data_IF_034330334773
#
_entry.id   IF_034330334773
#
_cell.length_a   1.000
_cell.length_b   1.000
_cell.length_c   1.000
_cell.angle_alpha   90.00
_cell.angle_beta   90.00
_cell.angle_gamma   90.00
#
_symmetry.space_group_name_H-M   'P 1'
#
loop_
_entity.id
_entity.type
_entity.pdbx_description
1 polymer ?
#
# COMPACT_ATOMS: atom_id res chain seq x y z
N UNK A 1 21.69 -17.79 -8.54
CA UNK A 1 20.49 -16.38 -8.98
C UNK A 1 21.19 -15.18 -8.68
N UNK A 2 20.21 -13.96 -9.03
CA UNK A 2 20.40 -12.87 -8.84
C UNK A 2 18.90 -12.45 -9.26
N UNK A 3 18.51 -11.21 -8.14
CA UNK A 3 17.34 -10.98 -8.30
C UNK A 3 17.57 -9.12 -8.04
N UNK A 4 16.96 -8.39 -9.70
CA UNK A 4 17.32 -6.85 -9.74
C UNK A 4 15.73 -6.53 -9.81
N UNK A 5 15.72 -5.35 -8.65
CA UNK A 5 14.66 -4.54 -8.81
C UNK A 5 14.52 -3.43 -9.77
N UNK A 6 13.96 -3.56 -10.86
CA UNK A 6 14.01 -2.67 -11.82
C UNK A 6 13.06 -0.88 -11.94
N UNK A 7 12.55 -1.09 -10.51
CA UNK A 7 10.97 0.02 -10.39
C UNK A 7 11.53 1.53 -9.84
N UNK A 8 12.19 2.78 -10.34
CA UNK A 8 12.01 3.76 -9.97
C UNK A 8 10.38 4.00 -9.01
N UNK A 9 11.10 3.97 -7.39
CA UNK A 9 10.11 4.27 -6.65
C UNK A 9 9.26 5.94 -6.64
N UNK A 10 9.82 6.66 -7.11
CA UNK A 10 9.27 7.88 -7.30
C UNK A 10 8.46 7.66 -8.53
N UNK A 11 7.97 6.45 -9.37
CA UNK A 11 7.29 6.37 -10.68
C UNK A 11 6.25 5.31 -10.23
N UNK A 12 6.26 5.21 -9.15
CA UNK A 12 5.48 4.04 -8.64
C UNK A 12 4.15 5.09 -8.20
N UNK A 13 2.43 4.63 -8.96
CA UNK A 13 1.29 5.14 -8.87
C UNK A 13 0.72 4.90 -7.16
N UNK A 14 0.06 5.50 -6.83
CA UNK A 14 -0.39 5.33 -5.31
C UNK A 14 -1.42 3.94 -5.64
N UNK A 15 -2.35 4.00 -6.51
CA UNK A 15 -3.35 2.91 -6.89
C UNK A 15 -2.26 1.56 -6.66
N UNK A 16 -1.54 1.72 -7.36
CA UNK A 16 -1.02 0.35 -7.53
C UNK A 16 -0.26 -0.14 -6.96
N UNK A 17 0.30 1.26 -5.11
CA UNK A 17 0.81 0.35 -3.85
C UNK A 17 -0.45 0.10 -3.28
N UNK A 18 -1.26 -0.11 -3.85
CA UNK A 18 -2.98 -0.53 -2.90
C UNK A 18 -2.93 -2.18 -2.92
N UNK A 19 -1.93 -2.66 -3.33
CA UNK A 19 -1.86 -3.94 -3.70
C UNK A 19 -0.24 -4.70 -2.76
N UNK A 20 0.51 -3.62 -1.95
CA UNK A 20 1.58 -3.24 -1.74
C UNK A 20 1.43 -2.75 -0.05
N UNK A 21 1.93 -3.42 1.36
CA UNK A 21 2.27 -2.90 2.34
C UNK A 21 3.33 -1.80 1.95
N UNK A 22 4.42 -2.03 1.23
CA UNK A 22 5.77 -1.53 0.73
C UNK A 22 5.97 -0.85 -0.34
N UNK A 23 6.62 0.29 -0.71
CA UNK A 23 7.19 0.69 -1.74
C UNK A 23 8.31 0.26 -2.49
N UNK A 24 8.77 0.29 -3.56
CA UNK A 24 9.88 -0.07 -4.21
C UNK A 24 11.15 0.60 -4.54
N UNK A 25 11.02 1.76 -3.03
CA UNK A 25 12.64 2.11 -2.76
C UNK A 25 13.56 1.37 -2.31
N UNK A 26 14.94 1.89 -2.27
CA UNK A 26 16.30 0.78 -1.53
C UNK A 26 16.15 0.22 -0.27
N UNK A 27 15.30 1.31 0.24
CA UNK A 27 15.01 1.12 1.89
C UNK A 27 14.15 -0.29 2.30
N UNK A 28 13.01 0.04 1.27
CA UNK A 28 11.93 -0.90 2.19
C UNK A 28 12.08 -2.27 1.10
N UNK A 29 13.07 -2.59 0.11
CA UNK A 29 13.77 -3.40 -0.66
C UNK A 29 13.97 -4.18 0.49
N UNK A 30 14.88 -3.65 1.16
CA UNK A 30 15.77 -4.13 2.50
C UNK A 30 14.90 -4.80 3.27
N UNK A 31 13.81 -4.10 4.05
CA UNK A 31 12.87 -4.46 4.81
C UNK A 31 12.19 -5.86 4.11
N UNK A 32 12.07 -5.54 2.66
CA UNK A 32 10.69 -7.08 1.81
C UNK A 32 11.81 -8.18 2.05
N UNK A 33 13.39 -8.25 2.27
CA UNK A 33 14.66 -8.79 1.77
C UNK A 33 14.41 -9.51 3.20
N UNK A 34 14.47 -9.02 4.69
CA UNK A 34 14.56 -9.29 5.66
C UNK A 34 13.19 -9.97 5.77
N UNK A 35 12.34 -9.80 5.56
CA UNK A 35 10.64 -10.31 6.10
C UNK A 35 10.49 -11.60 5.15
N UNK A 36 11.09 -11.53 4.05
CA UNK A 36 11.14 -12.85 3.70
C UNK A 36 12.16 -13.62 3.27
N UNK A 37 13.54 -13.72 4.69
CA UNK A 37 14.61 -14.15 4.45
C UNK A 37 15.49 -14.60 3.18
N UNK A 38 15.41 -13.71 2.52
CA UNK A 38 16.35 -13.90 0.83
C UNK A 38 17.50 -13.95 1.38
N UNK A 39 17.71 -15.29 0.69
CA UNK A 39 19.11 -15.95 0.39
C UNK A 39 19.88 -16.11 -0.76
N UNK A 40 19.62 -14.40 -1.65
CA UNK A 40 19.93 -14.48 -2.78
C UNK A 40 20.70 -12.99 -3.03
N UNK A 41 21.28 -12.50 -3.96
CA UNK A 41 21.54 -10.90 -4.06
C UNK A 41 20.38 -10.85 -4.73
N UNK A 42 19.86 -9.58 -3.71
CA UNK A 42 18.83 -8.41 -4.41
C UNK A 42 19.81 -7.02 -4.41
N UNK A 43 19.16 -6.61 -5.92
CA UNK A 43 20.26 -5.67 -6.55
C UNK A 43 18.74 -4.62 -6.69
N UNK A 44 19.48 -2.96 -6.29
CA UNK A 44 18.80 -1.77 -6.61
C UNK A 44 19.10 -1.26 -7.98
N UNK A 45 18.30 -1.29 -9.40
CA UNK A 45 18.39 -0.72 -10.31
C UNK A 45 17.45 0.75 -10.72
N UNK A 46 16.48 0.95 -10.04
CA UNK A 46 15.58 2.06 -10.24
C UNK A 46 16.12 2.96 -10.20
N UNK A 47 17.36 3.65 -10.11
CA UNK A 47 17.74 5.23 -9.90
C UNK A 47 18.25 5.62 -11.38
N UNK A 48 19.07 3.91 -11.93
CA UNK A 48 19.65 4.59 -13.35
C UNK A 48 18.94 3.81 -14.21
N UNK A 49 18.57 2.95 -14.06
CA UNK A 49 17.67 1.48 -14.98
C UNK A 49 19.00 1.22 -16.23
N UNK A 50 20.33 1.28 -15.83
CA UNK A 50 21.34 1.07 -17.14
C UNK A 50 21.14 -0.57 -17.18
N UNK A 51 21.02 -1.21 -16.01
CA UNK A 51 20.93 -2.72 -16.61
C UNK A 51 19.49 -3.41 -16.73
N UNK A 52 18.53 -2.77 -16.31
CA UNK A 52 17.46 -2.71 -16.53
C UNK A 52 17.33 -3.01 -18.28
N UNK A 53 17.23 -1.44 -18.59
CA UNK A 53 17.66 -0.86 -19.97
C UNK A 53 18.09 -2.11 -20.66
N UNK A 54 19.93 -2.92 -20.54
CA UNK A 54 19.91 -3.58 -21.41
C UNK A 54 19.69 -4.60 -21.15
N UNK A 55 18.90 -5.07 -20.56
CA UNK A 55 18.11 -6.87 -20.21
C UNK A 55 16.78 -6.55 -21.33
N UNK A 56 16.39 -5.51 -21.32
CA UNK A 56 15.01 -5.14 -21.79
C UNK A 56 13.62 -6.07 -21.29
N UNK A 57 13.55 -5.75 -20.08
CA UNK A 57 12.58 -6.96 -19.80
C UNK A 57 11.45 -6.02 -19.73
N UNK A 58 9.75 -6.89 -20.36
CA UNK A 58 9.10 -6.00 -20.47
C UNK A 58 7.50 -6.11 -19.44
N UNK A 59 7.83 -7.12 -18.47
CA UNK A 59 7.05 -7.16 -17.19
C UNK A 59 7.92 -7.29 -16.07
N UNK A 60 7.52 -7.36 -14.61
CA UNK A 60 7.82 -7.35 -13.95
C UNK A 60 7.23 -8.79 -12.78
N UNK A 61 7.68 -9.76 -12.81
CA UNK A 61 8.98 -10.56 -13.12
C UNK A 61 8.90 -10.53 -14.68
N UNK A 62 10.67 -11.09 -14.88
CA UNK A 62 10.77 -11.53 -15.99
C UNK A 62 12.10 -12.43 -16.08
N UNK A 63 12.52 -13.33 -16.03
CA UNK A 63 13.69 -14.07 -16.23
C UNK A 63 14.52 -14.15 -17.18
N UNK A 64 15.78 -14.10 -16.92
CA UNK A 64 16.63 -14.51 -17.66
C UNK A 64 17.75 -15.54 -17.62
N UNK A 65 17.85 -16.33 -18.21
CA UNK A 65 18.83 -17.65 -17.61
C UNK A 65 20.17 -17.94 -18.88
N UNK A 66 21.49 -18.31 -18.07
CA UNK A 66 22.62 -17.42 -18.87
C UNK A 66 23.15 -19.17 -18.80
N UNK A 67 23.70 -19.80 -19.69
CA UNK A 67 24.57 -20.93 -19.60
C UNK A 67 26.11 -20.82 -18.69
N UNK A 68 27.00 -21.55 -18.61
CA UNK A 68 28.24 -21.55 -18.06
C UNK A 68 28.96 -21.03 -18.80
N UNK A 69 28.85 -20.82 -20.14
CA UNK A 69 29.84 -20.00 -20.80
C UNK A 69 29.38 -18.61 -21.24
N UNK A 70 28.17 -17.66 -20.25
CA UNK A 70 27.40 -16.71 -20.16
C UNK A 70 26.87 -16.35 -21.86
N UNK A 71 26.11 -17.57 -22.19
CA UNK A 71 24.83 -17.29 -23.79
C UNK A 71 24.01 -17.30 -23.08
N UNK A 72 22.74 -16.54 -23.43
CA UNK A 72 21.37 -16.51 -22.64
C UNK A 72 20.28 -17.78 -23.49
N UNK A 73 19.85 -18.78 -22.48
CA UNK A 73 19.37 -19.71 -23.24
C UNK A 73 17.96 -19.88 -22.63
N UNK A 74 17.42 -18.96 -21.64
CA UNK A 74 16.27 -18.82 -21.50
C UNK A 74 16.02 -17.31 -21.29
N UNK A 75 14.35 -16.71 -21.69
CA UNK A 75 13.66 -15.47 -21.49
C UNK A 75 12.01 -15.68 -21.55
N UNK A 76 11.84 -15.32 -20.25
CA UNK A 76 10.28 -15.62 -20.47
C UNK A 76 9.89 -14.94 -18.82
N UNK A 77 8.73 -16.02 -18.22
CA UNK A 77 8.00 -15.80 -17.28
C UNK A 77 8.82 -17.19 -16.46
N UNK A 78 8.46 -17.06 -14.63
CA UNK A 78 8.49 -17.97 -14.01
C UNK A 78 8.11 -19.54 -14.16
N UNK A 79 7.05 -19.28 -14.31
CA UNK A 79 5.81 -20.01 -14.41
C UNK A 79 4.46 -19.25 -15.29
N UNK A 80 2.82 -20.54 -15.29
CA UNK A 80 2.25 -20.22 -16.14
C UNK A 80 1.10 -19.94 -15.36
N UNK A 81 1.31 -19.13 -14.26
CA UNK A 81 0.10 -18.43 -13.10
C UNK A 81 0.93 -17.38 -12.41
N UNK A 82 -0.25 -16.54 -12.07
CA UNK A 82 0.07 -15.18 -11.36
C UNK A 82 -0.11 -15.63 -9.89
N UNK A 83 -1.19 -16.75 -9.11
CA UNK A 83 -1.54 -17.25 -8.37
C UNK A 83 -0.93 -18.26 -7.67
N UNK A 84 -0.33 -17.77 -6.34
CA UNK A 84 0.43 -18.95 -5.32
C UNK A 84 -0.01 -20.26 -5.49
N UNK A 85 0.47 -21.52 -5.71
CA UNK A 85 0.21 -22.29 -5.81
C UNK A 85 -0.99 -23.11 -6.84
N UNK A 86 -1.05 -22.35 -7.82
CA UNK A 86 -1.65 -22.60 -8.84
C UNK A 86 -1.23 -23.32 -9.94
N UNK A 87 -0.24 -22.70 -10.39
CA UNK A 87 1.29 -23.10 -11.39
C UNK A 87 0.78 -24.67 -11.96
N UNK A 88 0.85 -24.64 -13.12
CA UNK A 88 1.01 -26.15 -13.61
C UNK A 88 2.24 -26.21 -14.43
N UNK A 89 3.05 -25.45 -15.03
CA UNK A 89 3.86 -25.47 -15.68
C UNK A 89 4.52 -24.49 -15.46
N UNK A 90 6.30 -24.86 -15.26
CA UNK A 90 7.48 -24.44 -14.17
C UNK A 90 8.25 -23.81 -15.52
N UNK A 91 8.12 -22.90 -15.97
CA UNK A 91 8.96 -22.81 -17.62
C UNK A 91 10.55 -22.47 -16.83
N UNK A 92 10.78 -21.39 -15.92
CA UNK A 92 12.30 -21.30 -15.42
C UNK A 92 12.78 -22.21 -14.68
N UNK A 93 11.94 -23.16 -14.06
CA UNK A 93 12.48 -24.23 -13.40
C UNK A 93 12.68 -25.93 -14.05
N UNK A 94 12.24 -25.71 -15.24
CA UNK A 94 12.68 -26.91 -16.05
C UNK A 94 13.54 -26.38 -17.00
N UNK A 95 13.90 -25.08 -18.11
CA UNK A 95 15.16 -24.53 -17.92
C UNK A 95 16.26 -25.06 -17.77
N UNK A 96 16.38 -24.37 -16.44
CA UNK A 96 17.31 -24.60 -15.04
C UNK A 96 17.88 -26.05 -15.00
N UNK A 97 16.47 -27.03 -15.02
CA UNK A 97 16.97 -28.06 -14.49
C UNK A 97 17.49 -29.42 -16.28
N UNK A 98 17.22 -28.64 -17.27
CA UNK A 98 17.33 -28.94 -18.09
C UNK A 98 19.31 -28.94 -18.22
N UNK A 99 19.60 -27.50 -18.28
CA UNK A 99 20.81 -26.91 -18.03
C UNK A 99 21.80 -27.87 -17.26
N UNK A 100 21.07 -27.61 -15.78
CA UNK A 100 22.18 -28.58 -15.29
C UNK A 100 21.90 -30.25 -15.36
N UNK A 101 21.65 -30.43 -16.51
CA UNK A 101 21.63 -31.89 -17.23
C UNK A 101 22.90 -31.90 -18.44
N UNK A 102 23.66 -30.72 -18.75
CA UNK A 102 23.65 -30.27 -19.44
C UNK A 102 23.11 -30.24 -21.31
N UNK A 103 22.00 -30.30 -20.54
CA UNK A 103 20.70 -30.86 -22.22
C UNK A 103 20.30 -29.77 -22.40
N UNK A 104 20.53 -28.93 -24.29
CA UNK A 104 19.64 -27.80 -24.54
C UNK A 104 18.42 -27.46 -23.66
N UNK A 105 17.91 -25.91 -23.35
CA UNK A 105 16.74 -25.39 -23.54
C UNK A 105 15.60 -25.69 -24.03
N UNK A 106 14.57 -26.64 -23.88
CA UNK A 106 13.64 -27.61 -25.02
C UNK A 106 12.45 -26.22 -25.37
N UNK A 107 12.35 -24.99 -24.34
CA UNK A 107 11.39 -23.94 -24.42
C UNK A 107 12.29 -22.72 -24.01
N UNK A 108 13.18 -21.91 -24.82
CA UNK A 108 14.23 -21.09 -24.68
C UNK A 108 13.25 -19.94 -24.36
N UNK A 109 12.46 -19.82 -24.94
CA UNK A 109 11.33 -18.13 -24.53
C UNK A 109 9.99 -18.38 -24.44
N UNK A 110 8.98 -17.40 -23.41
CA UNK A 110 8.26 -17.83 -22.93
C UNK A 110 7.32 -15.86 -22.89
N UNK A 111 5.78 -16.23 -23.04
CA UNK A 111 5.45 -15.15 -22.98
C UNK A 111 5.69 -14.58 -21.14
N UNK A 112 5.73 -13.61 -21.00
CA UNK A 112 5.68 -13.19 -19.86
C UNK A 112 4.35 -12.27 -19.43
N UNK A 113 4.40 -12.39 -18.10
CA UNK A 113 2.58 -11.65 -17.45
C UNK A 113 3.17 -10.92 -16.19
N UNK A 114 2.54 -9.85 -15.14
CA UNK A 114 2.50 -9.36 -14.69
C UNK A 114 2.75 -7.84 -14.43
N UNK A 115 3.29 -6.99 -13.60
CA UNK A 115 3.37 -5.67 -13.34
C UNK A 115 4.11 -5.05 -14.45
N UNK A 116 3.86 -3.65 -15.12
CA UNK A 116 4.55 -2.55 -15.77
C UNK A 116 6.07 -2.83 -15.39
N UNK A 117 7.00 -2.09 -15.45
CA UNK A 117 8.25 -1.28 -15.06
C UNK A 117 7.69 -0.22 -14.54
N UNK A 118 8.11 0.49 -13.44
CA UNK A 118 8.29 1.39 -12.98
C UNK A 118 9.72 2.16 -13.59
N UNK A 119 9.33 2.74 -15.26
CA UNK A 119 10.30 3.52 -15.65
C UNK A 119 10.60 5.19 -14.88
N UNK A 120 11.67 5.28 -15.09
CA UNK A 120 12.36 7.23 -14.58
C UNK A 120 11.41 8.02 -15.40
N UNK A 121 11.31 7.81 -16.59
CA UNK A 121 10.23 8.94 -17.31
C UNK A 121 9.19 8.86 -16.93
N UNK A 122 8.57 7.95 -16.44
CA UNK A 122 7.00 8.08 -15.41
C UNK A 122 6.95 8.89 -14.45
N UNK A 123 7.91 9.58 -13.34
CA UNK A 123 7.66 9.82 -12.83
C UNK A 123 7.34 10.99 -12.48
N UNK A 124 6.86 11.66 -13.75
CA UNK A 124 5.85 13.06 -13.77
C UNK A 124 4.22 12.78 -13.57
N UNK A 125 3.91 11.21 -14.20
CA UNK A 125 2.95 10.78 -14.15
C UNK A 125 2.21 10.84 -12.58
N UNK A 126 3.24 10.33 -11.24
CA UNK A 126 2.74 10.58 -9.85
C UNK A 126 2.84 12.04 -9.76
N UNK A 127 3.50 12.94 -10.49
CA UNK A 127 3.81 14.34 -9.76
C UNK A 127 2.06 14.85 -10.35
N UNK A 128 1.79 14.58 -11.50
CA UNK A 128 0.10 14.80 -12.01
C UNK A 128 -1.22 14.49 -11.01
N UNK A 129 -0.95 12.89 -10.39
CA UNK A 129 -1.88 12.42 -10.13
C UNK A 129 -1.31 13.23 -8.29
N UNK A 130 -0.44 13.54 -7.90
CA UNK A 130 -0.43 14.03 -6.10
C UNK A 130 -0.97 15.62 -6.80
N UNK A 131 -0.81 16.63 -7.86
CA UNK A 131 -1.24 17.52 -8.11
C UNK A 131 -2.56 17.47 -8.34
N UNK A 132 -3.40 16.34 -8.68
CA UNK A 132 -4.80 16.08 -8.98
C UNK A 132 -5.63 16.45 -7.91
N UNK A 133 -4.98 15.92 -6.73
CA UNK A 133 -5.19 15.89 -5.62
C UNK A 133 -6.12 16.98 -4.76
N UNK A 134 -5.13 18.10 -5.30
CA UNK A 134 -5.08 19.24 -5.02
C UNK A 134 -6.82 20.16 -5.30
N UNK A 135 -7.32 19.62 -6.41
CA UNK A 135 -8.70 19.47 -7.11
C UNK A 135 -9.66 18.76 -6.37
N UNK A 136 -9.70 17.46 -5.48
CA UNK A 136 -10.45 17.17 -4.88
C UNK A 136 -11.19 18.07 -3.83
N UNK A 137 -12.39 17.83 -3.94
CA UNK A 137 -13.67 18.24 -3.11
C UNK A 137 -12.95 17.78 -1.21
N UNK A 138 -12.79 18.43 -0.42
CA UNK A 138 -12.70 18.45 0.98
C UNK A 138 -13.70 18.83 1.97
N UNK A 139 -14.18 17.75 2.58
CA UNK A 139 -15.25 18.35 3.33
C UNK A 139 -15.04 18.23 4.67
N UNK A 140 -16.21 18.67 6.12
CA UNK A 140 -15.92 17.98 7.26
C UNK A 140 -17.14 18.33 7.77
N UNK A 141 -17.64 17.20 7.89
CA UNK A 141 -19.52 17.47 8.72
C UNK A 141 -19.45 17.30 10.16
N UNK A 142 -20.73 17.35 10.54
CA UNK A 142 -20.83 17.39 12.26
C UNK A 142 -20.74 16.08 12.55
N UNK A 143 -20.78 15.41 13.16
CA UNK A 143 -21.23 14.19 13.48
C UNK A 143 -21.72 14.00 15.04
N UNK A 144 -22.43 13.49 15.60
CA UNK A 144 -22.81 13.16 16.42
C UNK A 144 -22.66 11.55 17.14
N UNK A 145 -23.29 11.45 18.41
CA UNK A 145 -22.60 10.19 18.83
C UNK A 145 -23.20 8.60 18.07
N UNK A 146 -24.66 8.81 17.66
CA UNK A 146 -25.10 7.89 16.62
C UNK A 146 -24.42 7.48 15.17
N UNK A 147 -24.05 9.16 14.66
CA UNK A 147 -23.02 8.50 13.76
C UNK A 147 -22.09 7.90 14.10
N UNK A 148 -21.32 8.64 15.16
CA UNK A 148 -20.07 7.46 15.05
C UNK A 148 -20.22 5.87 15.75
N UNK A 149 -21.55 5.49 15.90
CA UNK A 149 -22.06 4.32 16.29
C UNK A 149 -22.25 3.66 15.13
N UNK A 150 -22.83 4.49 13.97
CA UNK A 150 -23.17 3.90 12.68
C UNK A 150 -21.55 3.68 11.65
N UNK A 151 -20.91 4.09 12.25
CA UNK A 151 -19.32 4.13 11.35
C UNK A 151 -18.62 2.77 12.43
N UNK A 152 -18.51 3.15 13.16
CA UNK A 152 -18.16 2.02 14.43
C UNK A 152 -18.65 0.63 13.80
N UNK A 153 -19.64 0.52 13.66
CA UNK A 153 -20.94 -0.64 13.26
C UNK A 153 -20.17 -1.25 12.06
N UNK A 154 -19.56 -0.91 11.14
CA UNK A 154 -19.22 -0.68 9.42
C UNK A 154 -20.52 -1.75 9.19
N UNK A 155 -21.73 -1.61 8.60
CA UNK A 155 -22.27 -2.26 7.40
C UNK A 155 -22.58 -2.41 5.97
N UNK A 156 -21.26 -1.41 5.51
CA UNK A 156 -20.75 -0.82 4.41
C UNK A 156 -20.03 -2.81 3.76
N UNK A 157 -19.89 -3.21 3.10
CA UNK A 157 -18.77 -4.25 2.83
C UNK A 157 -17.36 -3.90 2.19
N UNK A 158 -16.34 -3.29 3.19
CA UNK A 158 -15.54 -2.42 3.44
C UNK A 158 -14.93 -2.16 4.68
N UNK A 159 -13.45 -2.77 4.21
CA UNK A 159 -12.77 -2.37 5.42
C UNK A 159 -12.48 -1.25 6.04
N UNK A 160 -12.79 -0.37 6.81
CA UNK A 160 -13.07 1.06 7.53
C UNK A 160 -11.83 1.22 8.51
N UNK A 161 -11.11 1.97 7.76
CA UNK A 161 -10.16 2.68 8.94
C UNK A 161 -10.63 4.00 9.52
N UNK A 162 -10.45 4.17 10.73
CA UNK A 162 -10.89 5.53 11.52
C UNK A 162 -9.80 6.04 12.47
N UNK A 163 -9.56 7.46 12.14
CA UNK A 163 -8.28 8.30 12.79
C UNK A 163 -9.22 9.22 13.38
N UNK A 164 -8.91 9.13 15.11
CA UNK A 164 -9.49 10.06 15.85
C UNK A 164 -8.33 11.18 16.40
N UNK A 165 -8.56 12.25 15.80
CA UNK A 165 -7.67 13.36 16.09
C UNK A 165 -7.69 14.74 16.63
N UNK A 166 -7.20 15.74 16.43
CA UNK A 166 -7.64 17.34 16.99
C UNK A 166 -6.47 17.72 16.43
N UNK A 167 -6.65 19.61 16.70
CA UNK A 167 -5.82 20.34 16.30
C UNK A 167 -4.41 20.52 16.93
N UNK A 168 -5.22 20.38 18.38
CA UNK A 168 -3.95 20.73 19.32
C UNK A 168 -3.43 19.34 19.55
N UNK A 169 -3.43 17.98 18.95
CA UNK A 169 -3.09 17.08 18.87
C UNK A 169 -1.75 16.96 18.22
N UNK A 170 -0.07 17.20 18.40
CA UNK A 170 0.94 17.45 17.89
C UNK A 170 1.50 16.17 17.29
N UNK A 171 1.53 15.23 18.06
CA UNK A 171 1.59 14.31 17.00
C UNK A 171 0.21 13.37 15.79
N UNK A 172 -1.01 14.01 16.07
CA UNK A 172 -1.59 13.61 15.10
C UNK A 172 -1.46 14.46 14.25
N UNK A 173 -1.00 15.29 14.19
CA UNK A 173 -0.55 16.40 13.02
C UNK A 173 0.21 15.97 12.43
N UNK A 174 1.51 15.69 12.74
CA UNK A 174 3.06 14.59 12.26
C UNK A 174 1.98 13.64 11.27
N UNK A 175 1.75 12.79 11.61
CA UNK A 175 1.24 11.43 11.11
C UNK A 175 0.30 11.95 9.80
N UNK A 176 -0.85 12.89 10.11
CA UNK A 176 -1.63 12.80 9.52
C UNK A 176 -1.70 12.73 7.96
N UNK A 177 -0.43 13.01 6.98
CA UNK A 177 -0.01 12.80 5.84
C UNK A 177 -0.21 11.80 5.33
N UNK A 178 0.49 10.66 5.84
CA UNK A 178 0.32 8.82 5.83
C UNK A 178 -0.51 8.17 6.14
N UNK A 179 -1.38 8.72 7.26
CA UNK A 179 -2.94 8.25 7.17
C UNK A 179 -3.60 8.80 5.59
N UNK A 180 -3.40 10.16 5.03
CA UNK A 180 -4.08 10.40 3.81
C UNK A 180 -3.35 9.91 2.69
N UNK A 181 -2.03 9.67 2.60
CA UNK A 181 -1.41 8.90 1.64
C UNK A 181 -1.60 7.46 1.61
N UNK A 182 -2.28 6.53 2.78
CA UNK A 182 -2.61 5.46 3.05
C UNK A 182 -4.37 5.72 2.30
N UNK A 183 -4.83 6.37 2.24
CA UNK A 183 -6.40 6.15 1.76
C UNK A 183 -5.89 6.29 0.22
N UNK A 184 -5.39 7.02 -0.46
CA UNK A 184 -4.62 7.14 -1.85
C UNK A 184 -4.72 5.92 -2.30
N UNK A 185 -3.76 5.17 -1.42
CA UNK A 185 -3.10 3.76 -1.87
C UNK A 185 -4.75 2.74 -1.92
N UNK A 186 -5.47 2.69 -1.32
CA UNK A 186 -6.27 1.71 -0.95
C UNK A 186 -7.84 2.24 -1.36
N UNK A 187 -8.02 2.97 -1.27
CA UNK A 187 -9.54 3.90 -1.76
C UNK A 187 -10.28 3.11 -3.15
N UNK A 188 -9.08 2.38 -4.12
CA UNK A 188 -10.15 2.48 -5.32
C UNK A 188 -10.44 0.78 -4.93
N UNK A 189 -10.28 -0.19 -3.82
CA UNK A 189 -10.29 -1.72 -3.38
C UNK A 189 -11.42 -1.06 -2.19
N UNK A 190 -12.21 -2.23 -1.70
CA UNK A 190 -12.80 -2.61 -0.87
C UNK A 190 -12.51 -1.67 0.53
N UNK A 191 -12.07 -0.29 0.67
CA UNK A 191 -11.77 0.03 1.70
C UNK A 191 -12.32 1.27 1.77
N UNK A 192 -12.11 1.76 2.99
CA UNK A 192 -12.91 3.33 3.29
C UNK A 192 -12.12 4.14 4.31
N UNK A 193 -11.52 5.50 4.29
CA UNK A 193 -10.88 5.87 5.74
C UNK A 193 -12.02 7.39 5.97
N UNK A 194 -12.19 7.47 7.34
CA UNK A 194 -12.59 8.35 7.99
C UNK A 194 -11.98 8.93 9.20
N UNK A 195 -11.71 10.17 9.09
CA UNK A 195 -11.44 11.12 10.53
C UNK A 195 -12.43 11.41 11.26
N UNK A 196 -11.84 11.22 12.29
CA UNK A 196 -13.06 12.42 13.40
C UNK A 196 -12.21 13.23 14.62
N UNK A 197 -12.22 14.42 14.44
CA UNK A 197 -11.85 15.12 15.08
C UNK A 197 -12.43 15.83 15.66
N UNK A 198 -11.90 15.98 17.19
CA UNK A 198 -12.26 15.89 18.81
C UNK A 198 -11.86 17.48 18.66
N UNK A 199 -11.78 18.65 18.37
CA UNK A 199 -12.16 19.27 18.25
C UNK A 199 -13.15 20.03 18.98
N UNK A 200 -13.48 21.55 19.21
CA UNK A 200 -14.47 22.17 19.67
C UNK A 200 -15.43 22.54 18.20
N UNK A 201 -16.33 22.56 18.21
CA UNK A 201 -17.01 22.97 16.79
C UNK A 201 -16.73 24.40 16.65
N UNK A 202 -16.46 25.27 17.51
CA UNK A 202 -16.21 27.07 17.25
C UNK A 202 -14.78 26.61 16.53
N UNK A 203 -14.00 25.58 16.11
CA UNK A 203 -12.72 25.71 14.98
C UNK A 203 -13.52 24.86 14.08
N UNK A 204 -13.94 24.73 13.49
CA UNK A 204 -14.74 23.73 12.38
C UNK A 204 -13.87 23.96 11.18
N UNK A 205 -13.72 25.55 10.83
CA UNK A 205 -13.39 26.44 9.51
C UNK A 205 -11.49 26.19 9.98
N UNK A 206 -11.02 25.75 11.45
CA UNK A 206 -9.38 26.13 11.07
C UNK A 206 -9.64 24.56 10.61
N UNK A 207 -10.28 23.31 11.24
CA UNK A 207 -9.83 21.91 10.93
C UNK A 207 -9.90 21.86 9.55
N UNK A 208 -11.22 22.42 8.83
CA UNK A 208 -11.61 22.47 7.54
C UNK A 208 -10.11 23.12 6.79
N UNK A 209 -9.80 24.14 7.25
CA UNK A 209 -8.73 24.64 6.17
C UNK A 209 -7.18 23.37 6.80
N UNK A 210 -7.30 22.77 7.70
CA UNK A 210 -5.70 21.86 7.54
C UNK A 210 -5.90 20.81 6.69
N UNK A 211 -7.42 19.74 6.72
CA UNK A 211 -8.06 19.10 6.15
C UNK A 211 -7.42 19.72 4.43
N UNK A 212 -7.84 20.68 4.30
CA UNK A 212 -7.47 21.09 3.01
C UNK A 212 -6.15 21.15 2.52
N UNK A 213 -4.94 21.58 3.28
CA UNK A 213 -3.71 21.80 3.17
C UNK A 213 -3.22 19.88 3.49
N UNK A 214 -4.03 19.06 3.88
CA UNK A 214 -3.45 17.85 3.81
C UNK A 214 -3.92 17.37 2.36
N UNK A 215 -4.85 17.93 1.87
CA UNK A 215 -5.81 17.05 0.62
C UNK A 215 -6.28 16.05 0.99
N UNK A 216 -7.25 15.97 2.36
CA UNK A 216 -7.86 15.16 2.64
C UNK A 216 -9.18 14.91 2.46
N UNK A 217 -9.58 13.83 1.15
CA UNK A 217 -10.39 14.28 0.33
C UNK A 217 -11.81 13.00 0.95
N UNK A 218 -10.80 12.06 1.78
CA UNK A 218 -11.59 11.50 2.53
C UNK A 218 -13.05 11.77 3.34
N UNK A 219 -13.84 11.13 3.81
CA UNK A 219 -14.81 11.39 4.65
C UNK A 219 -14.49 11.78 5.74
N UNK A 220 -14.42 13.17 6.79
CA UNK A 220 -14.00 13.93 7.21
C UNK A 220 -15.10 14.15 8.67
N UNK A 221 -15.22 13.75 9.89
CA UNK A 221 -16.38 14.48 10.83
C UNK A 221 -15.48 15.29 11.95
N UNK A 222 -16.31 16.43 12.49
CA UNK A 222 -16.19 16.88 13.83
C UNK A 222 -16.87 16.31 14.78
N UNK A 223 -16.74 15.75 16.37
CA UNK A 223 -17.39 15.43 16.93
C UNK A 223 -17.95 16.24 17.66
N UNK A 224 -19.42 16.69 17.53
CA UNK A 224 -20.06 17.47 18.33
C UNK A 224 -20.48 17.33 19.89
N UNK A 225 -20.72 16.53 20.09
CA UNK A 225 -21.34 16.03 21.25
C UNK A 225 -20.27 16.46 22.48
N UNK A 226 -20.48 16.46 23.68
CA UNK A 226 -19.13 16.95 24.87
C UNK A 226 -18.96 15.87 25.46
N UNK A 227 -19.55 14.60 25.54
CA UNK A 227 -19.40 13.58 26.22
C UNK A 227 -18.47 12.59 25.67
N UNK A 228 -17.45 13.05 25.60
CA UNK A 228 -15.72 12.18 25.51
C UNK A 228 -15.92 10.80 25.92
N UNK A 229 -16.84 10.47 26.96
CA UNK A 229 -16.40 9.17 27.73
C UNK A 229 -17.78 7.99 26.59
N UNK A 230 -19.00 8.36 26.51
CA UNK A 230 -19.45 8.32 25.64
C UNK A 230 -18.87 7.76 24.00
N UNK A 231 -18.15 8.15 23.67
CA UNK A 231 -17.66 8.21 22.43
C UNK A 231 -16.88 7.06 22.62
N UNK A 232 -15.88 7.52 23.56
CA UNK A 232 -14.72 6.22 23.73
C UNK A 232 -15.45 4.95 24.14
N UNK A 233 -16.83 4.81 25.12
CA UNK A 233 -16.98 3.64 24.97
C UNK A 233 -17.92 2.83 23.44
N UNK A 234 -18.53 3.72 22.72
CA UNK A 234 -19.17 3.94 21.70
C UNK A 234 -18.10 3.66 20.39
N UNK A 235 -16.59 3.38 20.70
CA UNK A 235 -15.83 3.09 19.83
C UNK A 235 -15.12 1.86 19.70
N UNK A 236 -14.49 1.79 20.88
CA UNK A 236 -13.63 0.75 21.29
C UNK A 236 -13.46 0.37 23.09
N UNK A 237 -13.96 0.25 23.89
CA UNK A 237 -13.97 -0.51 24.65
C UNK A 237 -12.12 -0.36 25.54
N UNK A 238 -11.38 -0.67 24.89
CA UNK A 238 -9.68 -0.85 25.05
C UNK A 238 -9.17 0.65 25.18
N UNK A 239 -10.17 1.81 24.00
CA UNK A 239 -9.47 2.78 23.90
C UNK A 239 -9.39 4.08 25.08
N UNK A 240 -8.30 4.50 25.64
CA UNK A 240 -8.27 5.31 26.35
C UNK A 240 -8.59 6.66 26.39
N UNK A 241 -8.79 7.36 25.99
CA UNK A 241 -8.93 8.40 25.33
C UNK A 241 -7.71 9.12 25.02
N UNK A 242 -6.64 8.91 25.00
CA UNK A 242 -5.60 9.22 23.99
C UNK A 242 -5.41 9.72 23.06
N UNK A 243 -5.19 10.63 22.22
CA UNK A 243 -4.84 11.05 20.97
C UNK A 243 -3.16 10.76 20.28
N UNK A 244 -3.29 10.29 18.64
CA UNK A 244 -4.62 10.01 18.04
C UNK A 244 -4.68 8.68 18.49
N UNK A 245 -5.75 8.32 18.00
CA UNK A 245 -6.08 6.69 18.08
C UNK A 245 -6.69 6.13 16.58
N UNK A 246 -6.04 5.09 16.09
CA UNK A 246 -6.59 4.59 15.07
C UNK A 246 -7.00 2.93 15.31
N UNK A 247 -8.55 2.83 14.53
CA UNK A 247 -9.00 1.52 14.19
C UNK A 247 -9.09 1.22 12.85
N UNK A 248 -8.95 -0.44 12.19
CA UNK A 248 -8.92 -0.77 11.30
C UNK A 248 -10.45 -1.86 11.58
N UNK A 249 -11.42 -1.53 10.98
CA UNK A 249 -12.62 -2.51 11.35
C UNK A 249 -13.43 -2.93 10.09
N UNK A 250 -13.22 -4.57 10.33
CA UNK A 250 -13.68 -5.09 9.00
C UNK A 250 -14.83 -5.11 8.71
N UNK A 251 -15.57 -5.63 7.48
CA UNK A 251 -16.81 -5.87 7.27
C UNK A 251 -17.94 -6.58 8.38
N UNK A 252 -17.68 -7.26 8.82
CA UNK A 252 -18.64 -7.69 10.18
C UNK A 252 -18.45 -6.61 11.34
N UNK A 253 -17.98 -5.59 11.30
CA UNK A 253 -17.94 -4.46 12.45
C UNK A 253 -16.85 -4.91 13.82
N UNK A 254 -15.75 -6.01 13.01
CA UNK A 254 -14.95 -6.45 14.00
C UNK A 254 -13.49 -5.27 14.19
N UNK A 255 -13.00 -5.20 14.94
CA UNK A 255 -12.06 -4.24 14.80
C UNK A 255 -10.61 -5.23 15.13
N UNK A 256 -9.80 -5.02 13.84
CA UNK A 256 -8.76 -5.75 13.62
C UNK A 256 -7.65 -5.80 13.63
N UNK A 257 -7.15 -4.50 13.63
CA UNK A 257 -5.94 -3.69 13.92
C UNK A 257 -6.99 -2.42 14.98
N UNK A 258 -5.74 -2.32 15.74
CA UNK A 258 -5.75 -0.98 16.66
C UNK A 258 -4.33 -0.01 17.30
N UNK A 259 -4.05 1.48 17.45
CA UNK A 259 -3.31 1.62 17.77
C UNK A 259 -3.67 2.65 18.30
N UNK A 260 -2.87 3.01 19.46
CA UNK A 260 -2.61 4.29 20.56
C UNK A 260 -1.53 4.73 20.23
N UNK A 261 -1.41 6.03 20.19
CA UNK A 261 -0.93 7.37 20.21
C UNK A 261 -0.02 6.65 18.47
N UNK A 262 1.04 7.40 18.26
CA UNK A 262 1.72 7.61 16.77
C UNK A 262 1.61 6.55 16.21
N UNK A 263 1.17 6.26 14.84
CA UNK A 263 0.99 4.83 13.43
C UNK A 263 1.54 4.19 13.53
N UNK A 264 2.58 3.32 13.40
CA UNK A 264 3.16 2.39 12.68
C UNK A 264 2.82 2.18 11.28
N UNK A 265 2.80 3.28 10.61
CA UNK A 265 2.36 2.91 9.25
C UNK A 265 2.56 1.73 8.43
N UNK A 266 3.66 1.13 8.21
CA UNK A 266 4.23 0.21 7.46
C UNK A 266 3.23 -1.00 8.62
N UNK A 267 2.94 -1.64 9.89
CA UNK A 267 2.17 -2.39 10.66
C UNK A 267 0.75 -1.96 9.94
N UNK A 268 0.69 -0.92 10.01
CA UNK A 268 -0.80 -0.21 9.35
C UNK A 268 -1.23 -0.62 7.89
N UNK A 269 -0.19 -0.38 6.90
CA UNK A 269 -0.51 -0.96 5.51
C UNK A 269 -0.27 -2.42 5.51
N UNK A 270 0.22 -2.89 6.07
CA UNK A 270 0.11 -4.45 5.96
C UNK A 270 -0.41 -5.27 6.85
N UNK A 271 -1.22 -4.61 7.55
CA UNK A 271 -2.91 -4.84 8.19
C UNK A 271 -4.05 -5.01 6.97
N UNK A 272 -3.51 -3.70 6.46
CA UNK A 272 -4.66 -3.76 5.62
C UNK A 272 -4.66 -4.31 4.12
N UNK A 273 -3.10 -4.50 3.68
CA UNK A 273 -3.01 -4.95 2.48
C UNK A 273 -3.31 -7.02 2.85
N UNK A 274 -2.61 -7.53 3.71
CA UNK A 274 -2.96 -8.93 4.44
C UNK A 274 -4.89 -9.07 4.29
N UNK A 275 -5.34 -8.11 4.39
CA UNK A 275 -6.90 -8.10 4.19
C UNK A 275 -7.17 -8.41 3.14
N UNK A 276 -6.85 -7.16 2.40
CA UNK A 276 -7.55 -7.01 1.01
C UNK A 276 -6.98 -8.11 0.03
N UNK A 277 -5.94 -8.51 0.52
CA UNK A 277 -5.12 -9.38 -1.00
C UNK A 277 -4.04 -8.24 -1.76
N UNK A 278 -3.09 -9.20 -2.12
CA UNK A 278 -1.65 -8.65 -2.56
C UNK A 278 -1.94 -8.81 -3.97
N UNK A 279 -2.61 -9.41 -5.20
CA UNK A 279 -3.20 -9.56 -5.90
C UNK A 279 -4.01 -8.83 -6.73
N UNK A 280 -3.68 -8.40 -7.90
CA UNK A 280 -5.04 -7.62 -8.61
C UNK A 280 -6.05 -8.58 -9.34
N UNK A 281 -7.36 -8.71 -8.87
CA UNK A 281 -8.25 -9.31 -9.51
C UNK A 281 -8.71 -9.40 -10.60
#
# INVERSE_FOLDING_TARGET
MIVISPNADRAVRFDELGFSDLNDSFEEMKIRAKDKSYNFPYLYDGETQVVTKAYGPTTTPHAFVFDKSRILRYVGRIDNEEHIGKATTFDLENAVKELLQDKPVSISNTKTFGCSIKWKSKIEWKTKEVESWKSEDVTLEIANLEKIKDLVKNTDNKFRLINFWALWCGSCITEFSSLVETDKMYRNREFDFVTISLDAEKSNQKALQFLKKKMASNKNYIFSDQNKYELIEATDSQWQGALPYTILIDPSGKIVYRQSGIIDILALRKAIVDKLGRVYP
#
